data_IF_620154793488
#
_entry.id   IF_620154793488
#
_cell.length_a   1.000
_cell.length_b   1.000
_cell.length_c   1.000
_cell.angle_alpha   90.00
_cell.angle_beta   90.00
_cell.angle_gamma   90.00
#
_symmetry.space_group_name_H-M   'P 1'
#
loop_
_entity.id
_entity.type
_entity.pdbx_description
1 polymer ?
#
# COMPACT_ATOMS: atom_id res chain seq x y z
N UNK A 1 -10.40 -2.52 4.21
CA UNK A 1 -10.61 -2.01 3.11
C UNK A 1 -9.59 -2.38 1.78
N UNK A 2 -9.89 -1.99 0.64
CA UNK A 2 -8.84 -2.06 -0.53
C UNK A 2 -8.51 -0.94 -1.49
N UNK A 3 -8.12 -0.47 -2.04
CA UNK A 3 -7.42 0.56 -2.45
C UNK A 3 -7.12 0.41 -4.31
N UNK A 4 -6.15 -0.87 -4.58
CA UNK A 4 -5.86 -1.30 -5.55
C UNK A 4 -6.26 -2.58 -5.95
N UNK A 5 -6.99 -3.08 -6.87
CA UNK A 5 -7.48 -4.26 -7.31
C UNK A 5 -6.62 -5.00 -8.33
N UNK A 6 -6.77 -6.50 -8.76
CA UNK A 6 -6.28 -6.70 -9.58
C UNK A 6 -7.31 -6.69 -10.41
N UNK A 7 -6.38 -6.25 -11.84
CA UNK A 7 -7.73 -6.16 -13.14
C UNK A 7 -6.78 -6.28 -14.31
N UNK A 8 -7.83 -6.22 -15.63
CA UNK A 8 -6.98 -6.78 -16.90
C UNK A 8 -5.51 -5.92 -17.01
N UNK A 9 -6.14 -4.30 -16.49
CA UNK A 9 -5.11 -3.40 -16.72
C UNK A 9 -4.09 -2.79 -15.02
N UNK A 10 -3.98 -4.02 -14.55
CA UNK A 10 -3.78 -3.26 -13.03
C UNK A 10 -3.09 -4.88 -12.43
N UNK A 11 -1.57 -4.68 -12.32
CA UNK A 11 -1.08 -6.09 -11.78
C UNK A 11 -0.64 -5.84 -10.44
N UNK A 12 -1.18 -4.82 -9.19
CA UNK A 12 -0.99 -4.16 -8.39
C UNK A 12 -2.90 -4.63 -7.68
N UNK A 13 -2.31 -5.36 -6.36
CA UNK A 13 -3.32 -5.39 -4.86
C UNK A 13 -2.81 -4.70 -3.84
N UNK A 14 -3.60 -3.62 -3.34
CA UNK A 14 -3.71 -2.94 -2.60
C UNK A 14 -3.98 -2.68 -1.22
N UNK A 15 -4.13 -3.09 -0.34
CA UNK A 15 -5.54 -3.28 0.83
C UNK A 15 -5.09 -3.27 2.49
N UNK A 16 -5.76 -2.86 2.80
CA UNK A 16 -5.41 -2.83 4.29
C UNK A 16 -5.67 -4.46 5.00
N UNK A 17 -4.66 -4.67 6.10
CA UNK A 17 -4.98 -5.89 6.62
C UNK A 17 -5.39 -5.41 7.80
N UNK A 18 -6.76 -6.47 7.70
CA UNK A 18 -7.91 -6.50 9.25
C UNK A 18 -6.91 -7.68 9.94
N UNK A 19 -6.22 -7.71 10.79
CA UNK A 19 -6.15 -8.62 11.82
C UNK A 19 -6.53 -8.51 12.93
N UNK A 20 -6.82 -9.89 13.76
CA UNK A 20 -7.87 -9.90 14.82
C UNK A 20 -6.80 -9.46 16.07
N UNK A 21 -7.05 -8.79 16.77
CA UNK A 21 -5.76 -8.52 17.75
C UNK A 21 -4.64 -7.75 17.63
N UNK A 22 -4.24 -6.69 16.49
CA UNK A 22 -2.94 -5.79 16.34
C UNK A 22 -3.93 -4.44 16.78
N UNK A 23 -3.04 -3.59 17.39
CA UNK A 23 -3.92 -2.22 17.23
C UNK A 23 -3.62 -1.34 16.57
N UNK A 24 -2.36 -1.78 15.36
CA UNK A 24 -1.94 -0.55 14.61
C UNK A 24 -2.44 -1.35 13.04
N UNK A 25 -3.04 -0.44 12.35
CA UNK A 25 -3.28 -0.65 11.07
C UNK A 25 -2.18 -1.00 10.05
N UNK A 26 -2.23 -1.57 9.28
CA UNK A 26 -1.01 -2.31 8.39
C UNK A 26 -1.45 -2.00 6.68
N UNK A 27 -1.09 -1.39 5.69
CA UNK A 27 -1.12 -1.92 4.30
C UNK A 27 -0.42 -3.14 3.63
N UNK A 28 -0.81 -4.03 3.20
CA UNK A 28 -0.63 -4.91 2.33
C UNK A 28 -0.42 -4.48 0.61
N UNK A 29 0.75 -5.24 0.07
CA UNK A 29 0.98 -4.09 -1.36
C UNK A 29 1.37 -5.53 -1.83
N UNK A 30 0.60 -6.30 -2.90
CA UNK A 30 0.91 -7.26 -3.74
C UNK A 30 1.09 -6.56 -4.96
N UNK A 31 1.97 -7.13 -5.53
CA UNK A 31 2.00 -7.69 -7.69
C UNK A 31 1.86 -8.71 -8.06
N UNK A 32 1.17 -8.70 -8.41
CA UNK A 32 0.69 -10.38 -9.66
C UNK A 32 1.77 -11.43 -9.71
N UNK A 33 3.39 -10.79 -10.21
CA UNK A 33 4.23 -11.51 -10.44
C UNK A 33 5.22 -12.18 -9.28
N UNK A 34 4.83 -11.14 -8.14
CA UNK A 34 5.53 -11.24 -6.68
C UNK A 34 4.59 -11.75 -5.80
N UNK A 35 3.19 -12.04 -5.64
CA UNK A 35 2.01 -12.46 -4.97
C UNK A 35 2.61 -12.97 -3.68
N UNK A 36 3.71 -13.72 -3.62
CA UNK A 36 4.56 -14.48 -2.47
C UNK A 36 5.28 -13.79 -2.03
N UNK A 37 6.12 -13.02 -2.10
CA UNK A 37 6.70 -11.97 -1.66
C UNK A 37 5.87 -10.09 -1.43
N UNK A 38 4.66 -10.40 -0.99
CA UNK A 38 3.47 -9.62 -0.73
C UNK A 38 4.32 -9.07 0.72
N UNK A 39 4.01 -7.80 0.52
CA UNK A 39 4.89 -6.40 1.68
C UNK A 39 3.60 -6.15 2.18
N UNK A 40 4.04 -6.14 3.78
CA UNK A 40 3.07 -5.47 4.60
C UNK A 40 3.27 -3.71 5.21
N UNK A 41 2.90 -2.89 5.37
CA UNK A 41 3.37 -1.54 5.52
C UNK A 41 3.24 -1.23 6.70
N UNK A 42 3.30 -0.26 7.91
CA UNK A 42 2.80 0.41 8.74
C UNK A 42 2.79 2.10 8.60
N UNK A 43 1.55 2.67 8.97
CA UNK A 43 1.65 3.98 8.36
C UNK A 43 2.43 5.22 8.57
N UNK A 44 3.31 4.79 9.10
CA UNK A 44 4.68 5.38 9.64
C UNK A 44 5.73 4.99 7.95
N UNK A 45 5.90 3.36 7.73
CA UNK A 45 6.38 3.59 6.87
C UNK A 45 5.97 4.12 5.35
N UNK A 46 4.69 4.34 5.24
CA UNK A 46 4.17 4.64 4.08
C UNK A 46 4.09 6.16 3.96
N UNK A 47 4.08 6.61 5.32
CA UNK A 47 4.57 8.74 4.79
C UNK A 47 5.94 8.32 4.88
N UNK A 48 6.79 7.55 5.47
CA UNK A 48 8.05 8.02 4.79
C UNK A 48 8.56 7.79 3.16
N UNK A 49 7.94 6.96 2.68
CA UNK A 49 7.59 6.27 1.19
C UNK A 49 7.13 7.98 0.69
N UNK A 50 6.19 7.87 0.85
CA UNK A 50 5.45 9.04 0.67
C UNK A 50 6.42 10.52 0.54
N UNK A 51 7.11 10.72 1.40
CA UNK A 51 8.06 12.29 1.80
C UNK A 51 8.87 11.88 0.91
N UNK A 52 9.86 10.51 0.79
CA UNK A 52 10.75 10.41 0.14
C UNK A 52 10.89 9.86 -1.47
N UNK A 53 9.74 9.85 -1.51
CA UNK A 53 8.99 9.12 -2.82
C UNK A 53 9.73 8.24 -3.68
N UNK A 54 10.32 7.25 -2.68
CA UNK A 54 10.98 5.66 -2.57
C UNK A 54 10.12 4.88 -2.58
N UNK A 55 9.72 4.05 -3.39
CA UNK A 55 8.76 2.75 -3.44
C UNK A 55 9.55 1.75 -3.98
N UNK A 56 10.95 1.92 -3.78
CA UNK A 56 11.62 0.68 -4.42
C UNK A 56 11.97 -0.26 -3.81
N UNK A 57 12.28 -0.63 -2.23
CA UNK A 57 11.52 -1.69 -1.26
C UNK A 57 10.14 -2.54 -1.65
N UNK A 58 9.00 -2.15 -2.34
CA UNK A 58 7.83 -3.18 -2.71
C UNK A 58 8.72 -3.98 -3.65
N UNK A 59 8.20 -5.16 -3.61
CA UNK A 59 8.39 -6.05 -4.65
C UNK A 59 7.54 -5.98 -6.11
N UNK A 60 8.20 -6.03 -7.35
CA UNK A 60 7.74 -5.54 -8.45
C UNK A 60 7.92 -3.90 -8.94
N UNK A 61 8.16 -3.32 -8.00
CA UNK A 61 7.72 -2.00 -8.35
C UNK A 61 9.10 -1.43 -9.37
N UNK A 62 8.50 -0.65 -10.46
CA UNK A 62 9.15 0.21 -11.27
C UNK A 62 8.48 1.75 -11.48
N UNK A 63 9.83 2.89 -12.00
CA UNK A 63 9.48 3.92 -11.51
C UNK A 63 7.84 4.24 -12.23
N UNK A 64 7.78 3.72 -13.27
CA UNK A 64 6.19 3.84 -13.95
C UNK A 64 4.68 3.84 -12.58
N UNK A 65 5.52 2.64 -12.07
CA UNK A 65 3.95 2.27 -11.37
C UNK A 65 3.91 3.40 -9.98
N UNK A 66 4.81 4.59 -9.85
CA UNK A 66 4.71 5.66 -8.55
C UNK A 66 3.26 5.87 -8.33
N UNK A 67 2.93 6.47 -9.72
CA UNK A 67 2.11 7.65 -9.83
C UNK A 67 0.55 7.00 -9.10
N UNK A 68 0.52 5.50 -9.90
CA UNK A 68 -0.83 5.16 -9.15
C UNK A 68 -0.64 4.46 -7.19
N UNK A 69 0.29 3.91 -7.05
CA UNK A 69 0.86 3.56 -5.65
C UNK A 69 0.86 4.68 -4.92
N UNK A 70 1.46 6.02 -5.11
CA UNK A 70 1.29 6.62 -4.47
C UNK A 70 -0.60 7.45 -4.18
N UNK A 71 -1.12 7.23 -5.10
CA UNK A 71 -2.78 7.66 -5.11
C UNK A 71 -3.47 6.80 -3.95
N UNK A 72 -2.88 5.42 -4.18
CA UNK A 72 -3.75 4.20 -3.55
C UNK A 72 -2.99 4.98 -1.86
N UNK A 73 -1.31 5.17 -1.48
CA UNK A 73 -0.94 5.26 -0.16
C UNK A 73 -1.99 6.57 0.64
N UNK A 74 -1.90 7.80 -0.51
CA UNK A 74 -2.58 8.65 0.23
C UNK A 74 -3.86 8.64 0.28
N UNK A 75 -4.30 8.08 -0.27
CA UNK A 75 -6.06 7.78 0.06
C UNK A 75 -6.36 6.88 1.34
N UNK A 76 -5.08 5.51 1.53
CA UNK A 76 -5.29 4.54 2.78
C UNK A 76 -5.04 5.79 4.11
N UNK A 77 -3.75 6.98 4.07
CA UNK A 77 -3.12 7.65 5.20
C UNK A 77 -4.56 8.62 5.28
N UNK A 78 -5.20 8.79 4.25
CA UNK A 78 -6.49 9.98 4.19
C UNK A 78 -7.49 9.36 5.69
N UNK A 79 -7.78 8.00 5.45
CA UNK A 79 -8.86 7.07 5.98
C UNK A 79 -8.68 7.10 7.68
N UNK A 80 -6.71 6.35 7.59
CA UNK A 80 -6.42 6.32 8.78
C UNK A 80 -6.03 8.06 9.42
N UNK A 81 -5.97 9.00 9.41
CA UNK A 81 -6.19 10.19 9.78
C UNK A 81 -7.41 10.81 10.19
N UNK A 82 -8.46 9.99 9.17
CA UNK A 82 -10.31 10.31 9.65
C UNK A 82 -10.16 9.50 10.94
N UNK A 83 -9.82 8.38 11.32
CA UNK A 83 -10.14 7.32 12.25
C UNK A 83 -9.40 7.71 13.65
N UNK A 84 -8.96 8.79 13.87
CA UNK A 84 -8.63 9.50 14.73
C UNK A 84 -9.06 10.41 15.31
N UNK A 85 -10.04 11.29 15.04
CA UNK A 85 -11.12 11.86 15.60
C UNK A 85 -12.49 11.81 15.87
#
# INVERSE_FOLDING_TARGET
MAYLRYTRDCDWYVFEEAKQGETASRLAVWHRDHEPQGASYTVGMIQKMLELEDYSSIPGYQPEHKRMLRKAFVAWLSEQSSAEI
#
